data_IF_653019068056
#
_entry.id   IF_653019068056
#
_cell.length_a   1.000
_cell.length_b   1.000
_cell.length_c   1.000
_cell.angle_alpha   90.00
_cell.angle_beta   90.00
_cell.angle_gamma   90.00
#
_symmetry.space_group_name_H-M   'P 1'
#
loop_
_entity.id
_entity.type
_entity.pdbx_description
1 polymer ?
#
# COMPACT_ATOMS: atom_id res chain seq x y z
N UNK A 1 0.99 7.89 20.70
CA UNK A 1 0.82 6.63 20.14
C UNK A 1 1.57 6.33 18.91
N UNK A 2 2.18 5.14 18.93
CA UNK A 2 3.37 4.66 17.74
C UNK A 2 2.64 4.97 16.24
N UNK A 3 3.19 5.25 15.78
CA UNK A 3 2.83 5.31 13.93
C UNK A 3 2.88 3.96 13.50
N UNK A 4 1.84 4.06 12.17
CA UNK A 4 2.54 2.68 11.61
C UNK A 4 4.04 2.83 10.99
N UNK A 5 4.55 1.71 10.67
CA UNK A 5 5.85 1.71 9.95
C UNK A 5 5.35 0.91 8.50
N UNK A 6 6.43 1.30 7.56
CA UNK A 6 6.14 0.64 6.70
C UNK A 6 6.60 -0.94 6.53
N UNK A 7 7.21 -1.57 7.64
CA UNK A 7 7.36 -2.70 7.94
C UNK A 7 6.16 -3.29 8.42
N UNK A 8 4.96 -2.77 9.43
CA UNK A 8 4.24 -3.27 9.66
C UNK A 8 3.02 -3.28 8.50
N UNK A 9 2.95 -2.25 7.85
CA UNK A 9 2.07 -2.44 6.71
C UNK A 9 2.09 -3.12 5.57
N UNK A 10 3.54 -3.74 5.34
CA UNK A 10 4.23 -4.49 4.32
C UNK A 10 3.57 -6.15 4.88
N UNK A 11 4.12 -6.11 6.31
CA UNK A 11 3.78 -7.59 6.90
C UNK A 11 2.34 -7.43 6.62
N UNK A 12 0.93 -6.68 7.15
CA UNK A 12 -0.45 -6.54 7.22
C UNK A 12 -0.88 -6.97 5.35
N UNK A 13 -0.04 -6.37 4.66
CA UNK A 13 -0.21 -6.55 3.24
C UNK A 13 -0.35 -7.95 2.87
N UNK A 14 1.20 -8.86 3.09
CA UNK A 14 1.63 -9.79 2.58
C UNK A 14 0.87 -10.90 2.93
N UNK A 15 0.29 -10.90 4.66
CA UNK A 15 -0.39 -11.62 5.49
C UNK A 15 -1.69 -11.79 4.68
N UNK A 16 -2.44 -10.42 4.50
CA UNK A 16 -3.69 -10.28 3.49
C UNK A 16 -3.69 -11.39 2.01
N UNK A 17 -2.74 -10.90 1.49
CA UNK A 17 -2.87 -11.35 -0.15
C UNK A 17 -2.38 -13.06 -0.19
N UNK A 18 -1.54 -13.21 1.06
CA UNK A 18 -1.03 -15.04 1.18
C UNK A 18 -1.81 -15.69 1.09
N UNK A 19 -3.08 -15.27 2.57
CA UNK A 19 -4.38 -15.87 2.65
C UNK A 19 -5.29 -16.15 1.58
N UNK A 20 -5.17 -15.16 0.79
CA UNK A 20 -6.18 -14.79 -0.70
C UNK A 20 -5.57 -15.77 -2.02
N UNK A 21 -4.11 -16.34 -1.67
CA UNK A 21 -3.33 -16.66 -2.78
C UNK A 21 -4.10 -17.25 -3.89
N UNK A 22 -4.84 -18.11 -3.89
CA UNK A 22 -5.68 -19.29 -4.70
C UNK A 22 -6.87 -17.82 -5.66
N UNK A 23 -7.85 -17.24 -4.68
CA UNK A 23 -8.74 -16.61 -5.59
C UNK A 23 -8.07 -15.02 -6.17
N UNK A 24 -6.87 -14.65 -5.60
CA UNK A 24 -6.31 -13.56 -6.10
C UNK A 24 -5.84 -13.87 -7.83
N UNK A 25 -4.73 -15.25 -7.20
CA UNK A 25 -4.71 -15.52 -8.85
C UNK A 25 -5.46 -15.62 -9.64
N UNK A 26 -6.99 -15.72 -9.73
CA UNK A 26 -7.83 -16.73 -10.63
C UNK A 26 -8.50 -15.50 -11.37
N UNK A 27 -8.71 -14.08 -10.71
CA UNK A 27 -8.84 -12.90 -10.75
C UNK A 27 -7.61 -11.89 -10.96
N UNK A 28 -6.43 -11.88 -11.26
CA UNK A 28 -5.47 -11.28 -11.52
C UNK A 28 -5.35 -10.15 -13.03
N UNK A 29 -5.82 -11.15 -13.85
CA UNK A 29 -5.75 -10.66 -15.27
C UNK A 29 -7.39 -9.75 -15.23
N UNK A 30 -8.38 -9.78 -14.49
CA UNK A 30 -9.45 -8.90 -14.28
C UNK A 30 -9.14 -7.49 -13.51
N UNK A 31 -8.63 -6.69 -14.04
CA UNK A 31 -8.27 -5.36 -13.39
C UNK A 31 -9.53 -4.77 -12.40
N UNK A 32 -10.42 -4.47 -13.28
CA UNK A 32 -12.01 -4.34 -12.23
C UNK A 32 -11.81 -4.95 -11.00
N UNK A 33 -12.03 -5.88 -11.25
CA UNK A 33 -12.56 -7.39 -10.03
C UNK A 33 -11.48 -7.24 -9.26
N UNK A 34 -10.40 -6.99 -9.90
CA UNK A 34 -9.14 -7.52 -8.93
C UNK A 34 -8.68 -6.38 -7.92
N UNK A 35 -9.42 -5.05 -8.45
CA UNK A 35 -9.31 -3.71 -7.98
C UNK A 35 -10.35 -3.41 -7.04
N UNK A 36 -11.67 -4.15 -7.17
CA UNK A 36 -12.75 -4.02 -6.26
C UNK A 36 -11.99 -4.71 -4.68
N UNK A 37 -11.15 -6.12 -5.00
CA UNK A 37 -10.90 -6.68 -3.71
C UNK A 37 -9.58 -5.99 -3.54
N UNK A 38 -8.98 -5.31 -3.99
CA UNK A 38 -7.58 -4.41 -3.72
C UNK A 38 -8.43 -3.76 -2.35
N UNK A 39 -9.17 -3.02 -2.84
CA UNK A 39 -9.91 -1.67 -2.30
C UNK A 39 -11.20 -1.86 -3.13
N UNK A 40 -12.53 -0.88 -2.13
CA UNK A 40 -13.89 -0.85 -2.65
C UNK A 40 -15.40 -1.87 -2.27
N UNK A 41 -15.06 -2.86 -1.33
CA UNK A 41 -15.52 -4.21 -0.82
C UNK A 41 -15.47 -4.27 0.15
N UNK A 42 -16.63 -4.56 1.39
CA UNK A 42 -16.49 -4.73 2.50
C UNK A 42 -15.72 -6.01 2.82
N UNK A 43 -15.04 -6.70 2.05
CA UNK A 43 -14.15 -7.78 2.21
C UNK A 43 -12.89 -7.59 1.84
N UNK A 44 -12.67 -6.86 1.46
CA UNK A 44 -11.11 -5.97 0.31
C UNK A 44 -9.89 -6.31 1.40
N UNK A 45 -8.86 -6.70 0.65
CA UNK A 45 -7.33 -6.26 1.39
C UNK A 45 -7.41 -5.09 1.92
N UNK A 46 -7.57 -4.06 1.49
CA UNK A 46 -7.12 -3.27 2.57
C UNK A 46 -8.05 -2.57 4.01
N UNK A 47 -9.33 -3.54 3.77
CA UNK A 47 -10.10 -3.71 5.22
C UNK A 47 -9.60 -4.49 6.03
N UNK A 48 -9.44 -5.31 5.53
CA UNK A 48 -8.03 -6.33 6.26
C UNK A 48 -7.24 -5.66 7.19
N UNK A 49 -6.27 -5.45 5.92
CA UNK A 49 -4.77 -4.43 6.29
C UNK A 49 -5.27 -3.58 7.58
N UNK A 50 -6.66 -2.73 7.63
CA UNK A 50 -7.12 -1.82 8.63
C UNK A 50 -7.09 -2.33 9.98
N UNK A 51 -8.28 -3.40 9.43
CA UNK A 51 -8.35 -4.72 10.86
C UNK A 51 -7.06 -4.71 11.87
N UNK A 52 -5.83 -5.61 10.73
CA UNK A 52 -4.88 -5.90 11.49
C UNK A 52 -4.48 -4.63 12.05
N UNK A 53 -4.24 -3.31 11.47
CA UNK A 53 -3.50 -2.52 11.96
C UNK A 53 -4.67 -1.58 13.27
N UNK A 54 -5.86 -2.08 13.39
CA UNK A 54 -6.26 -1.64 14.45
C UNK A 54 -6.43 -0.15 14.16
N UNK A 55 -6.77 0.17 12.36
CA UNK A 55 -7.20 1.32 12.22
C UNK A 55 -8.44 1.64 11.64
N UNK A 56 -9.14 2.54 10.99
CA UNK A 56 -10.24 2.60 10.33
C UNK A 56 -10.05 2.94 8.81
N UNK A 57 -10.68 2.91 7.33
CA UNK A 57 -10.42 2.75 6.36
C UNK A 57 -11.57 3.33 5.37
N UNK A 58 -11.60 4.76 5.11
CA UNK A 58 -12.46 5.24 4.41
C UNK A 58 -12.00 4.78 2.41
N UNK A 59 -13.05 3.66 2.13
CA UNK A 59 -12.59 3.16 0.61
C UNK A 59 -12.81 3.72 -0.05
N UNK A 60 -13.13 4.76 -0.28
CA UNK A 60 -13.72 5.45 -1.79
C UNK A 60 -12.76 6.87 -1.91
N UNK A 61 -12.37 7.22 -3.22
CA UNK A 61 -11.47 8.42 -3.55
C UNK A 61 -11.90 9.91 -2.48
N UNK A 62 -10.23 9.78 -2.28
CA UNK A 62 -10.55 11.20 -0.96
C UNK A 62 -9.73 12.29 -1.84
N UNK A 63 -10.03 13.16 -2.16
CA UNK A 63 -9.68 14.36 -3.11
C UNK A 63 -8.11 13.30 -4.19
N UNK A 64 -8.66 12.44 -4.98
CA UNK A 64 -7.88 11.93 -5.74
C UNK A 64 -6.61 10.39 -5.17
N UNK A 65 -6.68 10.66 -3.72
CA UNK A 65 -5.97 9.28 -3.36
C UNK A 65 -7.27 7.87 -2.76
N UNK A 66 -6.65 7.31 -3.60
CA UNK A 66 -7.99 6.00 -3.31
C UNK A 66 -8.41 5.28 -2.02
N UNK A 67 -7.50 5.30 -1.21
CA UNK A 67 -8.07 4.82 0.48
C UNK A 67 -7.32 5.73 1.70
N UNK A 68 -8.39 5.92 2.49
CA UNK A 68 -7.29 6.51 3.15
C UNK A 68 -7.78 5.83 4.58
N UNK A 69 -6.78 5.72 5.52
CA UNK A 69 -6.45 4.85 6.83
C UNK A 69 -6.50 6.34 7.71
N UNK A 70 -7.16 5.72 9.27
CA UNK A 70 -7.32 6.96 10.06
C UNK A 70 -7.91 6.39 11.41
N UNK A 71 -8.09 7.15 12.20
CA UNK A 71 -8.54 6.90 13.81
C UNK A 71 -9.93 7.87 13.74
N UNK A 72 -11.17 7.59 14.65
CA UNK A 72 -12.17 8.28 14.62
C UNK A 72 -11.37 9.82 14.91
N UNK A 73 -10.39 9.95 16.17
CA UNK A 73 -9.79 11.26 16.98
C UNK A 73 -9.07 11.93 15.24
N UNK A 74 -8.88 11.47 14.54
CA UNK A 74 -8.43 11.78 13.56
C UNK A 74 -9.23 12.78 12.22
N UNK A 75 -11.29 12.42 12.46
CA UNK A 75 -12.05 13.21 11.93
C UNK A 75 -11.85 14.28 12.55
N UNK A 76 -12.96 15.37 11.73
CA UNK A 76 -13.66 16.71 12.19
C UNK A 76 -14.47 16.44 13.39
N UNK A 77 -14.25 17.03 14.96
CA UNK A 77 -14.97 17.00 15.50
C UNK A 77 -16.67 17.42 15.49
N UNK A 78 -17.76 17.02 15.90
CA UNK A 78 -18.88 17.59 15.32
C UNK A 78 -19.33 17.38 14.20
N UNK A 79 -18.46 16.64 13.08
CA UNK A 79 -18.95 16.89 11.94
C UNK A 79 -20.40 15.99 11.93
N UNK A 80 -21.08 16.30 10.64
CA UNK A 80 -22.24 15.50 10.09
C UNK A 80 -22.24 14.00 10.15
N UNK A 81 -22.85 13.34 10.60
CA UNK A 81 -23.09 11.82 10.70
C UNK A 81 -22.87 11.32 9.19
N UNK A 82 -22.18 10.09 8.96
CA UNK A 82 -21.71 9.82 7.51
C UNK A 82 -21.05 10.52 6.89
N UNK A 83 -20.31 11.87 7.23
CA UNK A 83 -19.52 12.71 6.25
C UNK A 83 -17.79 12.48 7.15
N UNK A 84 -17.55 12.25 6.33
CA UNK A 84 -15.87 12.23 6.03
C UNK A 84 -14.85 13.21 5.80
N UNK A 85 -14.53 14.11 6.99
CA UNK A 85 -13.47 15.18 6.99
C UNK A 85 -12.85 14.93 7.96
N UNK A 86 -11.35 14.61 7.26
CA UNK A 86 -10.07 14.11 8.21
C UNK A 86 -9.04 15.64 8.44
N UNK A 87 -8.43 15.58 9.84
CA UNK A 87 -7.67 16.88 10.20
C UNK A 87 -6.30 15.86 10.05
N UNK A 88 -6.14 15.18 9.94
CA UNK A 88 -4.84 13.78 10.33
C UNK A 88 -5.31 12.73 9.14
N UNK A 89 -4.30 12.07 9.14
CA UNK A 89 -4.35 10.71 7.89
C UNK A 89 -2.94 10.01 8.78
N UNK A 90 -3.68 8.95 8.99
CA UNK A 90 -2.95 7.54 9.16
C UNK A 90 -2.21 7.32 8.08
N UNK A 91 -2.74 7.28 7.27
CA UNK A 91 -2.18 5.94 6.09
C UNK A 91 -2.70 6.64 4.70
N UNK A 92 -2.20 6.89 3.45
CA UNK A 92 -2.89 7.47 2.51
C UNK A 92 -2.45 5.82 1.26
N UNK A 93 -2.86 5.70 0.81
CA UNK A 93 -2.93 4.90 -0.20
C UNK A 93 -3.63 5.00 -1.23
N UNK A 94 -2.42 4.33 -2.23
CA UNK A 94 -3.08 4.38 -4.03
C UNK A 94 -2.68 2.89 -4.43
N UNK A 95 -3.39 2.65 -5.34
CA UNK A 95 -3.20 1.42 -6.34
C UNK A 95 -3.26 1.80 -7.39
N UNK A 96 -2.32 1.37 -8.30
CA UNK A 96 -2.38 1.72 -9.88
C UNK A 96 -2.05 0.01 -10.89
N UNK A 97 -2.88 -0.08 -11.34
CA UNK A 97 -3.04 -1.72 -12.30
C UNK A 97 -1.56 -1.64 -13.08
N UNK A 98 -1.58 -0.14 -14.27
CA UNK A 98 -0.76 0.41 -15.27
C UNK A 98 0.47 0.45 -14.61
N UNK A 99 1.50 0.15 -14.20
CA UNK A 99 2.86 0.60 -14.08
C UNK A 99 3.30 1.36 -15.05
N UNK A 100 3.43 1.16 -16.21
CA UNK A 100 4.39 1.74 -16.80
C UNK A 100 3.38 3.56 -17.89
N UNK A 101 2.03 3.77 -16.62
CA UNK A 101 1.28 4.99 -17.32
C UNK A 101 0.59 5.31 -15.99
N UNK A 102 0.72 6.43 -14.99
CA UNK A 102 0.19 6.60 -13.68
C UNK A 102 1.20 6.81 -13.07
N UNK A 103 1.86 6.08 -12.32
CA UNK A 103 2.77 6.06 -11.09
C UNK A 103 3.01 7.09 -10.67
N UNK A 104 3.35 8.06 -11.61
CA UNK A 104 3.99 9.57 -11.27
C UNK A 104 2.74 10.09 -10.65
N UNK A 105 1.97 10.41 -11.19
CA UNK A 105 0.20 11.03 -10.77
C UNK A 105 0.33 10.54 -9.29
N UNK A 106 0.38 9.03 -9.08
CA UNK A 106 0.03 8.84 -7.68
C UNK A 106 1.07 9.13 -6.58
N UNK A 107 2.30 9.05 -7.13
CA UNK A 107 3.49 9.68 -6.22
C UNK A 107 3.36 11.29 -6.32
N UNK A 108 2.35 11.91 -7.16
CA UNK A 108 2.42 13.07 -6.95
C UNK A 108 1.70 13.54 -5.80
N UNK A 109 0.27 12.90 -5.92
CA UNK A 109 -0.87 12.71 -4.77
C UNK A 109 -0.45 12.56 -3.35
N UNK A 110 0.41 10.96 -3.09
CA UNK A 110 0.96 11.01 -1.85
C UNK A 110 1.83 11.98 -1.33
N UNK A 111 2.45 12.23 -2.01
CA UNK A 111 4.08 13.35 -1.65
C UNK A 111 3.18 15.04 -0.82
N UNK A 112 1.81 15.18 -1.48
CA UNK A 112 1.04 16.25 -1.22
C UNK A 112 0.48 16.43 -0.05
N UNK A 113 -0.02 15.05 0.03
CA UNK A 113 -0.91 14.59 1.34
C UNK A 113 0.04 14.69 2.42
N UNK A 114 -0.57 15.48 3.91
CA UNK A 114 -0.14 15.25 4.51
C UNK A 114 -0.45 13.95 5.95
N UNK A 115 0.23 12.82 5.85
CA UNK A 115 0.26 11.94 6.48
C UNK A 115 1.56 11.14 6.95
N UNK A 116 1.38 9.96 7.82
CA UNK A 116 2.20 9.06 8.84
C UNK A 116 2.80 8.28 7.72
N UNK A 117 2.23 7.57 6.84
CA UNK A 117 2.90 6.70 5.94
C UNK A 117 2.01 7.15 4.32
N UNK A 118 2.67 6.82 3.63
CA UNK A 118 2.05 6.81 2.08
C UNK A 118 2.69 5.73 1.55
N UNK A 119 1.96 4.94 1.06
CA UNK A 119 1.53 3.66 0.49
C UNK A 119 1.30 3.23 -1.43
N UNK A 120 1.71 3.45 -1.98
CA UNK A 120 1.51 2.59 -3.35
C UNK A 120 2.03 0.81 -3.58
N UNK A 121 0.77 0.64 -4.31
CA UNK A 121 0.74 -0.79 -4.82
C UNK A 121 0.67 -0.96 -6.22
N UNK A 122 1.63 -1.81 -6.97
CA UNK A 122 1.85 -1.92 -8.10
C UNK A 122 2.05 -3.14 -8.70
N UNK A 123 1.81 -3.08 -9.92
CA UNK A 123 2.42 -4.33 -10.49
C UNK A 123 3.14 -4.27 -12.02
N UNK A 124 4.76 -4.41 -11.43
CA UNK A 124 5.47 -4.50 -12.66
C UNK A 124 5.81 -5.09 -13.76
N UNK A 125 6.02 -4.45 -14.80
CA UNK A 125 6.03 -5.53 -16.41
C UNK A 125 7.46 -5.94 -16.38
N UNK A 126 7.61 -7.20 -17.30
CA UNK A 126 8.89 -7.71 -17.66
C UNK A 126 9.81 -7.05 -17.92
N UNK A 127 9.62 -5.36 -18.07
CA UNK A 127 10.80 -4.27 -18.33
C UNK A 127 10.55 -3.19 -18.00
N UNK A 128 11.35 -2.38 -18.19
CA UNK A 128 11.43 -0.67 -17.54
C UNK A 128 11.20 -0.81 -15.90
N UNK A 129 11.26 -1.65 -14.86
CA UNK A 129 11.26 -1.39 -13.25
C UNK A 129 12.26 -0.39 -12.87
N UNK A 130 13.56 -1.07 -13.30
CA UNK A 130 14.37 -0.07 -12.95
C UNK A 130 14.45 1.52 -13.00
N UNK A 131 14.15 1.52 -14.27
CA UNK A 131 14.09 3.31 -15.20
C UNK A 131 12.42 3.69 -14.29
N UNK A 132 12.13 3.21 -13.88
CA UNK A 132 10.96 3.68 -13.34
C UNK A 132 11.28 3.88 -11.65
N UNK A 133 11.68 2.74 -11.60
CA UNK A 133 12.07 3.12 -9.94
C UNK A 133 13.37 4.46 -9.63
N UNK A 134 14.15 4.33 -10.57
CA UNK A 134 14.90 5.91 -10.57
C UNK A 134 13.98 7.14 -10.68
N UNK A 135 12.74 6.99 -11.80
CA UNK A 135 12.23 8.27 -12.13
C UNK A 135 11.19 8.31 -11.07
N UNK A 136 10.69 7.58 -10.16
CA UNK A 136 9.84 7.72 -8.68
C UNK A 136 11.06 8.27 -7.94
N UNK A 137 12.08 7.61 -7.75
CA UNK A 137 12.68 7.90 -6.59
C UNK A 137 13.42 9.58 -7.07
N UNK A 138 13.53 10.21 -8.11
CA UNK A 138 14.00 11.70 -8.71
C UNK A 138 12.96 12.12 -8.23
N UNK A 139 11.49 11.90 -8.77
CA UNK A 139 9.95 12.44 -8.29
C UNK A 139 10.50 13.03 -6.43
N UNK A 140 10.41 11.85 -5.72
CA UNK A 140 10.35 12.03 -4.43
C UNK A 140 11.38 13.07 -4.04
N UNK A 141 12.79 12.25 -4.02
CA UNK A 141 13.85 12.91 -4.05
C UNK A 141 13.86 14.80 -4.24
N UNK A 142 13.03 15.18 -5.46
CA UNK A 142 13.04 16.93 -5.71
C UNK A 142 11.90 17.25 -4.25
N UNK A 143 11.37 16.69 -3.85
CA UNK A 143 10.01 17.19 -2.55
C UNK A 143 10.76 17.72 -1.59
N UNK A 144 10.17 19.02 -1.03
CA UNK A 144 10.62 19.48 0.27
C UNK A 144 10.68 18.86 1.50
N UNK A 145 9.98 17.68 0.84
CA UNK A 145 9.67 16.37 2.21
C UNK A 145 10.37 15.41 2.20
N UNK A 146 11.58 15.14 1.74
CA UNK A 146 12.40 13.96 0.55
C UNK A 146 12.97 13.29 1.97
N UNK A 147 13.68 14.73 2.57
CA UNK A 147 14.66 13.98 3.98
C UNK A 147 14.03 13.16 5.02
N UNK A 148 12.68 14.36 5.32
CA UNK A 148 11.66 14.00 6.35
C UNK A 148 11.15 12.45 5.98
N UNK A 149 11.09 12.33 4.55
CA UNK A 149 10.19 11.40 4.47
C UNK A 149 10.82 9.70 4.32
N UNK A 150 12.99 10.18 4.24
CA UNK A 150 13.51 9.26 4.08
C UNK A 150 14.14 8.54 5.02
N UNK A 151 14.42 9.95 6.54
CA UNK A 151 14.56 9.30 8.00
C UNK A 151 13.43 8.64 8.25
N UNK A 152 12.21 8.79 8.49
CA UNK A 152 10.90 8.69 8.78
C UNK A 152 10.29 7.19 8.28
N UNK A 153 11.12 6.59 7.55
CA UNK A 153 10.97 5.61 6.25
C UNK A 153 9.21 5.69 5.88
N UNK A 154 8.94 6.91 5.36
CA UNK A 154 7.21 7.15 5.59
C UNK A 154 6.58 7.07 3.81
N UNK A 155 7.24 6.44 3.27
CA UNK A 155 6.97 6.02 2.05
C UNK A 155 7.56 4.61 1.04
N UNK A 156 6.38 3.82 1.06
CA UNK A 156 6.51 2.33 0.14
C UNK A 156 5.85 2.10 -0.50
N UNK A 157 7.26 1.42 -1.40
CA UNK A 157 6.06 1.40 -2.60
C UNK A 157 5.77 -0.28 -2.72
N UNK A 158 4.62 -1.16 -3.33
CA UNK A 158 4.45 -2.47 -2.94
C UNK A 158 4.26 -3.29 -4.80
N UNK A 159 5.29 -3.87 -5.01
CA UNK A 159 5.39 -4.71 -6.28
C UNK A 159 4.79 -6.08 -5.96
N UNK A 160 3.57 -6.37 -6.74
CA UNK A 160 2.77 -7.62 -6.95
C UNK A 160 2.92 -8.02 -8.42
N UNK A 161 3.73 -9.57 -8.28
CA UNK A 161 3.76 -10.16 -9.48
C UNK A 161 2.54 -11.78 -9.51
N UNK A 162 2.38 -11.99 -10.61
CA UNK A 162 1.36 -13.08 -10.70
C UNK A 162 2.18 -14.25 -11.07
N UNK A 163 3.92 -14.13 -11.53
CA UNK A 163 4.78 -15.21 -11.37
C UNK A 163 5.36 -15.30 -10.03
N UNK A 164 4.87 -16.55 -9.38
CA UNK A 164 5.81 -16.94 -8.38
C UNK A 164 4.53 -16.53 -7.05
N UNK A 165 3.60 -15.81 -7.22
CA UNK A 165 2.51 -15.12 -6.12
C UNK A 165 3.70 -14.38 -5.50
N UNK A 166 4.84 -13.38 -5.90
CA UNK A 166 5.40 -12.58 -4.99
C UNK A 166 5.06 -11.30 -4.95
N UNK A 167 5.54 -10.62 -3.79
CA UNK A 167 5.54 -9.45 -3.03
C UNK A 167 6.61 -8.95 -2.63
N UNK A 168 6.81 -7.79 -3.20
CA UNK A 168 8.14 -7.08 -2.71
C UNK A 168 8.15 -5.32 -2.21
N UNK A 169 8.38 -5.33 -1.64
CA UNK A 169 8.33 -4.07 -0.97
C UNK A 169 9.65 -2.95 -0.53
N UNK A 170 9.58 -1.73 -0.90
CA UNK A 170 10.43 -0.94 -1.23
C UNK A 170 10.49 0.21 -0.36
N UNK A 171 11.13 0.42 0.36
CA UNK A 171 11.06 1.62 1.44
C UNK A 171 11.72 2.78 0.42
N UNK A 172 11.53 4.29 0.29
CA UNK A 172 12.28 5.28 -0.23
C UNK A 172 13.34 5.73 0.75
N UNK A 173 14.79 5.92 0.38
CA UNK A 173 15.31 6.61 1.24
C UNK A 173 16.90 7.64 0.24
N UNK A 174 16.98 8.38 0.61
CA UNK A 174 17.63 9.59 -0.30
C UNK A 174 18.78 8.94 -1.00
N UNK A 175 19.17 8.16 -0.81
CA UNK A 175 20.47 7.25 -1.01
C UNK A 175 20.08 6.70 -2.28
N UNK A 176 19.01 5.74 -1.88
CA UNK A 176 18.44 4.46 -2.81
C UNK A 176 17.12 4.09 -1.98
N UNK A 177 16.47 3.55 -2.87
CA UNK A 177 15.58 2.36 -2.71
C UNK A 177 15.74 1.31 -1.29
N UNK A 178 15.06 0.76 -0.27
CA UNK A 178 15.52 -0.59 0.74
C UNK A 178 14.61 -0.80 0.55
N UNK A 179 15.14 -2.43 0.15
CA UNK A 179 13.91 -3.62 -0.03
C UNK A 179 13.58 -4.05 1.36
N UNK A 180 12.74 -4.17 1.76
CA UNK A 180 11.46 -4.48 2.81
C UNK A 180 11.88 -6.08 2.85
N UNK A 181 12.12 -6.84 3.62
CA UNK A 181 11.45 -8.39 3.91
C UNK A 181 10.65 -8.42 4.98
N UNK A 182 9.66 -9.22 5.08
CA UNK A 182 8.52 -9.88 5.54
C UNK A 182 8.97 -11.17 6.56
N UNK A 183 9.19 -11.31 7.48
CA UNK A 183 8.95 -12.14 8.27
C UNK A 183 7.89 -13.25 8.29
N UNK A 184 8.04 -14.77 7.76
CA UNK A 184 6.90 -15.44 7.28
C UNK A 184 6.78 -16.37 8.67
N UNK A 185 5.82 -15.85 9.51
CA UNK A 185 5.23 -16.77 10.43
C UNK A 185 5.20 -18.09 10.43
N UNK A 186 4.88 -18.96 10.97
CA UNK A 186 4.60 -20.50 10.69
C UNK A 186 3.13 -20.98 10.79
N UNK A 187 2.32 -19.99 11.38
CA UNK A 187 0.82 -20.12 10.72
C UNK A 187 0.72 -19.86 9.29
N UNK A 188 1.56 -18.86 8.82
CA UNK A 188 1.55 -18.76 7.68
C UNK A 188 1.91 -20.46 6.36
N UNK A 189 2.81 -21.15 7.12
CA UNK A 189 3.04 -22.65 6.26
C UNK A 189 2.05 -23.75 6.70
N UNK A 190 1.05 -23.61 7.37
CA UNK A 190 -0.68 -24.29 7.20
C UNK A 190 -0.93 -24.16 6.22
N UNK A 191 -1.27 -23.02 6.02
CA UNK A 191 -2.23 -23.02 4.73
C UNK A 191 -1.91 -22.95 3.34
N UNK A 192 -0.68 -23.38 3.13
CA UNK A 192 0.35 -24.06 2.05
C UNK A 192 1.08 -25.04 2.27
N UNK A 193 0.66 -25.98 2.99
CA UNK A 193 1.10 -27.12 4.05
C UNK A 193 0.59 -28.04 3.78
N UNK A 194 0.52 -28.97 2.07
CA UNK A 194 0.37 -30.16 1.14
C UNK A 194 0.82 -30.84 0.26
N UNK A 195 1.75 -31.00 0.31
CA UNK A 195 2.93 -31.29 -0.38
C UNK A 195 4.43 -31.51 0.06
N UNK A 196 4.99 -32.48 1.14
CA UNK A 196 6.31 -32.94 0.85
C UNK A 196 6.02 -34.49 1.64
N UNK A 197 5.84 -35.50 0.31
CA UNK A 197 6.57 -36.79 0.46
C UNK A 197 6.01 -37.57 -1.08
#
# INVERSE_FOLDING_TARGET
MSKITSQQFFQAWVDAVQNRKEHLLTIWRQPGVFTSHVKGDDTSIIKEIADKLNLLCYQQDYYCIDTIFYKEEDLVPERPIGSYWFRDIRIAFEHENNFNSGLYQEVSHLLITNCDLRVLVTYPTDYGEEEQMEYLHKIIKGSRHSKVVSEEESFLIIFGSENGFLWEGYIYKEDNWKQVHVTVTEETQQATGGFVQ
#
